data_IF_221891729139
#
_entry.id   IF_221891729139
#
_cell.length_a   1.000
_cell.length_b   1.000
_cell.length_c   1.000
_cell.angle_alpha   90.00
_cell.angle_beta   90.00
_cell.angle_gamma   90.00
#
_symmetry.space_group_name_H-M   'P 1'
#
loop_
_entity.id
_entity.type
_entity.pdbx_description
1 polymer ?
#
# COMPACT_ATOMS: atom_id res chain seq x y z
N UNK A 1 -11.90 9.45 -7.59
CA UNK A 1 -12.15 7.97 -6.16
C UNK A 1 -11.20 9.14 -5.41
N UNK A 2 -12.00 8.44 -4.52
CA UNK A 2 -11.62 9.76 -2.82
C UNK A 2 -10.82 8.58 -1.77
N UNK A 3 -9.89 9.59 -1.65
CA UNK A 3 -9.19 8.29 -0.80
C UNK A 3 -8.61 9.15 0.73
N UNK A 4 -8.78 8.42 1.91
CA UNK A 4 -8.56 9.15 3.31
C UNK A 4 -7.47 8.55 3.93
N UNK A 5 -6.28 8.98 4.27
CA UNK A 5 -5.31 8.77 5.53
C UNK A 5 -5.86 9.08 6.82
N UNK A 6 -6.33 8.20 7.52
CA UNK A 6 -6.44 8.66 9.15
C UNK A 6 -6.07 8.49 10.09
N UNK A 7 -6.28 8.84 11.01
CA UNK A 7 -5.33 9.38 11.91
C UNK A 7 -4.67 7.83 12.97
N UNK A 8 -5.65 6.95 12.42
CA UNK A 8 -4.59 5.72 12.50
C UNK A 8 -3.73 5.25 11.43
N UNK A 9 -3.43 6.29 11.09
CA UNK A 9 -2.16 5.64 9.73
C UNK A 9 -2.95 4.46 8.97
N UNK A 10 -3.90 4.58 8.59
CA UNK A 10 -4.67 3.84 7.33
C UNK A 10 -5.10 4.87 6.46
N UNK A 11 -5.12 3.83 5.12
CA UNK A 11 -5.56 4.56 4.00
C UNK A 11 -6.67 3.74 3.51
N UNK A 12 -7.80 4.25 3.37
CA UNK A 12 -9.03 4.05 3.49
C UNK A 12 -9.58 4.71 2.01
N UNK A 13 -10.76 4.33 1.64
CA UNK A 13 -11.50 4.19 0.63
C UNK A 13 -12.75 3.49 0.98
N UNK A 14 -14.08 4.42 0.92
CA UNK A 14 -15.15 4.18 1.98
C UNK A 14 -15.01 3.44 2.90
N UNK A 15 -15.15 2.33 3.20
CA UNK A 15 -15.17 1.43 4.18
C UNK A 15 -13.78 0.29 4.28
N UNK A 16 -13.51 0.48 3.36
CA UNK A 16 -12.11 -0.71 3.09
C UNK A 16 -10.99 -0.07 3.28
N UNK A 17 -9.89 -0.88 3.61
CA UNK A 17 -8.53 0.23 3.89
C UNK A 17 -7.45 -0.85 3.18
N UNK A 18 -5.96 0.05 2.80
CA UNK A 18 -5.34 -0.23 2.34
C UNK A 18 -4.78 -1.92 3.01
N UNK A 19 -4.69 -2.72 2.43
CA UNK A 19 -4.24 -4.01 3.46
C UNK A 19 -3.13 -4.99 2.35
N UNK A 20 -1.86 -5.77 3.27
CA UNK A 20 -0.91 -6.39 2.66
C UNK A 20 -1.89 -8.13 3.17
N UNK A 21 -1.49 -8.83 2.36
CA UNK A 21 -1.80 -10.32 2.15
C UNK A 21 -0.81 -10.94 3.52
N UNK A 22 0.19 -10.43 2.79
CA UNK A 22 1.74 -10.85 3.68
C UNK A 22 2.76 -9.42 4.39
N UNK A 23 3.32 -9.89 5.48
CA UNK A 23 4.31 -8.88 5.40
C UNK A 23 5.65 -9.19 4.58
N UNK A 24 5.45 -9.95 3.35
CA UNK A 24 6.62 -10.64 3.06
C UNK A 24 7.18 -10.01 1.84
N UNK A 25 8.43 -9.37 1.38
CA UNK A 25 8.56 -9.09 0.19
C UNK A 25 7.47 -9.38 -0.68
N UNK A 26 7.55 -8.57 -2.07
CA UNK A 26 6.31 -8.30 -3.53
C UNK A 26 5.28 -8.91 -2.91
N UNK A 27 4.68 -9.40 -1.64
CA UNK A 27 3.20 -9.86 -1.50
C UNK A 27 2.05 -8.68 -1.72
N UNK A 28 1.29 -9.63 -1.91
CA UNK A 28 -0.18 -8.60 -2.96
C UNK A 28 -0.58 -7.49 -1.63
N UNK A 29 -1.21 -6.46 -2.12
CA UNK A 29 -1.94 -5.28 -1.51
C UNK A 29 -3.12 -5.37 -2.25
N UNK A 30 -4.55 -5.73 -1.16
CA UNK A 30 -5.46 -5.96 -0.96
C UNK A 30 -6.30 -4.78 -0.31
N UNK A 31 -7.68 -4.66 -0.61
CA UNK A 31 -8.73 -3.93 -0.29
C UNK A 31 -9.50 -4.37 0.39
N UNK A 32 -9.36 -4.38 1.73
CA UNK A 32 -9.67 -5.63 2.99
C UNK A 32 -10.78 -4.06 4.13
N UNK A 33 -12.10 -4.55 4.61
CA UNK A 33 -13.02 -4.28 5.50
C UNK A 33 -11.54 -3.75 6.77
N UNK A 34 -11.89 -2.24 6.82
CA UNK A 34 -11.04 -1.96 7.80
C UNK A 34 -11.06 -2.41 9.01
N UNK A 35 -9.87 -2.68 9.89
CA UNK A 35 -9.92 -3.10 10.96
C UNK A 35 -8.41 -2.63 11.81
N UNK A 36 -8.93 -1.57 12.86
CA UNK A 36 -8.09 -0.98 13.67
C UNK A 36 -7.37 -2.18 14.12
N UNK A 37 -7.38 -2.98 13.98
CA UNK A 37 -6.42 -4.09 15.31
C UNK A 37 -5.52 -4.72 14.25
N UNK A 38 -5.51 -4.45 13.05
CA UNK A 38 -5.16 -5.19 11.80
C UNK A 38 -3.29 -4.54 11.49
N UNK A 39 -2.43 -4.97 11.98
CA UNK A 39 -1.03 -4.18 11.49
C UNK A 39 -0.97 -4.19 10.08
N UNK A 40 -1.78 -5.17 9.26
CA UNK A 40 -0.94 -5.15 7.74
C UNK A 40 -1.69 -3.80 6.84
N UNK A 41 -2.36 -2.83 7.80
CA UNK A 41 -3.11 -2.06 7.18
C UNK A 41 -2.41 -0.63 7.40
N UNK A 42 -1.46 -0.71 8.30
CA UNK A 42 -0.55 0.35 8.94
C UNK A 42 0.20 0.89 7.77
N UNK A 43 0.00 2.02 7.17
CA UNK A 43 0.81 3.19 6.58
C UNK A 43 1.13 4.31 7.02
N UNK A 44 2.55 4.78 6.60
CA UNK A 44 3.16 5.57 6.85
C UNK A 44 3.03 6.40 5.67
N UNK A 45 2.76 7.89 5.45
CA UNK A 45 3.53 8.38 4.16
C UNK A 45 4.76 9.06 4.43
N UNK A 46 6.09 8.92 3.82
CA UNK A 46 7.02 9.52 3.73
C UNK A 46 7.74 10.17 2.67
N UNK A 47 7.05 11.83 2.82
CA UNK A 47 7.56 12.44 1.12
C UNK A 47 6.24 11.98 0.41
N UNK A 48 6.55 11.33 -1.04
CA UNK A 48 5.95 11.04 -1.63
C UNK A 48 5.76 9.26 -2.18
N UNK A 49 6.18 8.73 -1.10
CA UNK A 49 6.40 6.85 -0.85
C UNK A 49 5.33 6.75 0.27
N UNK A 50 4.30 5.55 -0.25
CA UNK A 50 3.71 5.25 1.28
C UNK A 50 4.59 3.78 1.78
N UNK A 51 4.88 4.09 3.27
CA UNK A 51 5.86 2.59 3.50
C UNK A 51 4.78 2.02 4.48
N UNK A 52 4.71 0.82 4.36
CA UNK A 52 3.99 -0.33 5.39
C UNK A 52 4.47 -0.05 6.51
N UNK A 53 4.45 -0.21 7.88
CA UNK A 53 4.91 0.17 9.27
C UNK A 53 5.68 -0.39 9.66
N UNK A 54 4.79 -2.07 9.53
CA UNK A 54 5.55 -3.28 10.04
C UNK A 54 6.74 -3.82 9.27
N UNK A 55 6.22 -3.88 8.15
CA UNK A 55 7.49 -4.32 6.91
C UNK A 55 9.12 -3.36 6.01
N UNK A 56 8.22 -2.09 6.61
CA UNK A 56 9.23 -1.40 6.21
C UNK A 56 9.53 -0.85 4.68
N UNK A 57 8.75 -1.73 3.88
CA UNK A 57 8.25 -1.42 2.64
C UNK A 57 7.75 -0.68 1.87
N UNK A 58 7.73 -0.10 0.47
CA UNK A 58 7.06 0.63 0.10
C UNK A 58 6.22 0.05 -1.03
N UNK A 59 4.91 0.47 -0.96
CA UNK A 59 4.09 0.24 -1.98
C UNK A 59 4.43 0.66 -3.54
N UNK A 60 4.07 -0.24 -4.04
CA UNK A 60 4.61 -0.25 -5.70
C UNK A 60 3.69 -0.44 -6.17
N UNK A 61 3.78 -0.15 -7.89
CA UNK A 61 3.30 -0.85 -9.11
C UNK A 61 3.70 -1.84 -10.11
N UNK A 62 5.29 -1.86 -9.86
CA UNK A 62 5.75 -3.15 -10.39
C UNK A 62 4.89 -4.62 -9.97
N UNK A 63 4.46 -5.05 -11.30
CA UNK A 63 3.90 -6.50 -11.29
C UNK A 63 4.75 -7.46 -10.50
N UNK A 64 4.21 -8.05 -9.40
CA UNK A 64 4.52 -9.68 -9.00
C UNK A 64 4.98 -10.20 -11.00
N UNK A 65 5.70 -10.77 -11.19
CA UNK A 65 6.47 -11.36 -12.57
C UNK A 65 5.47 -12.31 -12.94
N UNK A 66 4.59 -13.15 -11.92
CA UNK A 66 3.94 -14.21 -12.16
C UNK A 66 2.85 -14.60 -13.17
N UNK A 67 2.86 -14.40 -14.24
CA UNK A 67 2.33 -14.33 -15.48
C UNK A 67 0.73 -15.10 -15.38
N UNK A 68 -0.41 -14.48 -14.75
CA UNK A 68 -1.88 -14.81 -15.63
C UNK A 68 -2.63 -13.76 -14.76
N UNK A 69 -3.02 -13.06 -15.99
CA UNK A 69 -4.47 -11.45 -15.87
C UNK A 69 -3.60 -10.66 -15.80
N UNK A 70 -3.56 -9.59 -16.28
CA UNK A 70 -3.05 -8.02 -16.53
C UNK A 70 -4.00 -6.93 -15.23
N UNK A 71 -4.40 -7.34 -14.30
CA UNK A 71 -5.17 -6.76 -13.25
C UNK A 71 -3.43 -6.23 -12.69
N UNK A 72 -3.82 -4.57 -12.96
CA UNK A 72 -2.85 -3.84 -11.95
C UNK A 72 -2.38 -4.00 -10.46
N UNK A 73 -1.73 -5.21 -10.37
CA UNK A 73 -1.45 -5.93 -8.27
C UNK A 73 -0.40 -4.48 -8.13
N UNK A 74 -0.69 -4.39 -7.11
CA UNK A 74 -0.01 -3.22 -6.31
C UNK A 74 0.54 -4.14 -5.36
N UNK A 75 2.20 -4.13 -5.28
CA UNK A 75 2.93 -4.90 -4.32
C UNK A 75 3.86 -4.39 -3.19
N UNK A 76 4.37 -4.74 -1.94
CA UNK A 76 5.47 -4.07 -1.78
C UNK A 76 6.82 -4.86 -1.63
N UNK A 77 7.44 -3.72 -1.97
CA UNK A 77 9.43 -3.71 -2.62
C UNK A 77 9.97 -3.23 -1.33
N UNK A 78 11.20 -3.17 -1.36
CA UNK A 78 12.23 -2.12 -0.87
C UNK A 78 11.70 -0.56 -0.88
N UNK A 79 12.19 -0.18 -0.06
CA UNK A 79 11.51 1.43 -0.41
C UNK A 79 12.97 2.41 -1.44
N UNK A 80 12.64 2.43 -2.80
CA UNK A 80 13.37 3.09 -3.51
C UNK A 80 13.37 4.40 -3.55
N UNK A 81 13.64 5.55 -3.47
CA UNK A 81 13.82 6.70 -3.67
C UNK A 81 13.71 7.27 -4.79
N UNK A 82 14.49 6.61 -5.97
CA UNK A 82 14.33 6.29 -7.24
C UNK A 82 13.47 6.22 -8.04
N UNK A 83 12.92 5.28 -7.25
CA UNK A 83 12.10 4.43 -8.51
C UNK A 83 9.87 5.42 -8.56
N UNK A 84 9.91 5.59 -10.01
CA UNK A 84 8.81 6.29 -10.25
C UNK A 84 7.37 5.21 -9.59
N UNK A 85 7.59 4.13 -9.72
CA UNK A 85 6.38 2.92 -9.47
C UNK A 85 6.24 2.91 -7.71
N UNK A 86 6.73 3.16 -6.95
CA UNK A 86 6.55 3.85 -5.91
C UNK A 86 6.08 5.02 -5.34
N UNK A 87 6.09 6.08 -6.49
CA UNK A 87 5.63 7.39 -6.33
C UNK A 87 4.37 7.69 -6.46
N UNK A 88 3.89 8.00 -5.06
CA UNK A 88 2.15 8.32 -5.03
C UNK A 88 2.24 9.76 -4.25
N UNK A 89 1.31 10.67 -5.58
CA UNK A 89 0.70 11.91 -5.46
C UNK A 89 -0.54 11.81 -5.39
N UNK A 90 -1.12 11.42 -3.66
CA UNK A 90 -2.27 11.13 -3.40
C UNK A 90 -2.59 12.42 -2.66
N UNK A 91 -3.35 13.12 -3.31
CA UNK A 91 -4.49 14.40 -2.44
C UNK A 91 -5.12 13.59 -1.29
N UNK A 92 -4.84 13.41 0.19
CA UNK A 92 -5.61 12.62 0.94
C UNK A 92 -6.49 13.71 1.69
N UNK A 93 -7.71 13.56 1.56
CA UNK A 93 -8.59 14.46 2.17
C UNK A 93 -8.62 14.51 3.55
#
# INVERSE_FOLDING_TARGET
QEWVYTHGQQIRQKQHCLSLSTTFPASQVLLLPCNMADDKQRWQKSGTHLEHLVSRFCLDSEMALDGMDSSRMLVISPCELSAYTQRWDVPFS
#
